data_IF_647182435184
#
_entry.id   IF_647182435184
#
_cell.length_a   1.000
_cell.length_b   1.000
_cell.length_c   1.000
_cell.angle_alpha   90.00
_cell.angle_beta   90.00
_cell.angle_gamma   90.00
#
_symmetry.space_group_name_H-M   'P 1'
#
loop_
_entity.id
_entity.type
_entity.pdbx_description
1 polymer ?
2 non-polymer ?
3 non-polymer ?
4 non-polymer ?
5 non-polymer ?
6 water ?
#
# COMPACT_ATOMS: atom_id res chain seq x y z
N UNK A 1 29.04 12.91 -1.69
CA UNK A 1 29.55 12.98 -0.30
C UNK A 1 28.97 11.84 0.52
N UNK A 2 29.71 11.43 1.54
CA UNK A 2 29.22 10.46 2.52
C UNK A 2 28.73 11.24 3.71
N UNK A 3 27.47 11.03 4.08
CA UNK A 3 26.88 11.68 5.24
C UNK A 3 26.65 10.72 6.40
N UNK A 4 26.60 11.29 7.59
CA UNK A 4 26.17 10.57 8.78
C UNK A 4 24.73 10.89 9.18
N UNK A 5 24.32 12.14 8.89
CA UNK A 5 22.96 12.65 9.17
C UNK A 5 22.32 13.11 7.88
N UNK A 6 21.01 12.86 7.74
CA UNK A 6 20.29 13.39 6.58
C UNK A 6 18.85 13.50 7.02
N UNK A 7 18.36 14.74 7.15
CA UNK A 7 17.06 14.93 7.75
C UNK A 7 17.01 14.31 9.12
N UNK A 8 16.01 13.47 9.36
CA UNK A 8 15.91 12.75 10.63
C UNK A 8 16.54 11.37 10.60
N UNK A 9 17.29 11.03 9.53
CA UNK A 9 17.98 9.76 9.48
C UNK A 9 19.40 9.91 9.99
N UNK A 10 19.87 8.86 10.65
CA UNK A 10 21.23 8.80 11.24
C UNK A 10 21.82 7.43 10.93
N UNK A 11 23.05 7.42 10.44
CA UNK A 11 23.77 6.16 10.24
C UNK A 11 23.82 5.35 11.55
N UNK A 12 23.67 4.03 11.38
CA UNK A 12 23.51 3.01 12.44
C UNK A 12 22.09 2.75 12.91
N UNK A 13 21.12 3.57 12.49
CA UNK A 13 19.77 3.34 12.93
C UNK A 13 19.22 2.07 12.28
N UNK A 14 18.32 1.42 13.00
CA UNK A 14 17.62 0.25 12.50
C UNK A 14 16.50 0.80 11.63
N UNK A 15 16.20 0.11 10.54
CA UNK A 15 15.29 0.61 9.53
C UNK A 15 14.68 -0.59 8.80
N UNK A 16 13.67 -0.37 7.97
CA UNK A 16 13.15 -1.38 7.07
C UNK A 16 13.60 -1.02 5.66
N UNK A 17 14.00 -2.02 4.88
CA UNK A 17 14.38 -1.83 3.48
C UNK A 17 13.61 -2.75 2.56
N UNK A 18 13.38 -2.26 1.35
CA UNK A 18 12.70 -3.03 0.33
C UNK A 18 13.69 -3.96 -0.37
N UNK A 19 13.41 -5.26 -0.34
CA UNK A 19 14.22 -6.23 -1.09
C UNK A 19 13.69 -6.38 -2.52
N UNK A 20 14.48 -7.02 -3.37
CA UNK A 20 14.12 -7.28 -4.77
C UNK A 20 12.87 -8.14 -4.93
N UNK A 21 12.56 -8.93 -3.89
CA UNK A 21 11.30 -9.68 -3.83
C UNK A 21 10.07 -8.78 -3.65
N UNK A 22 10.28 -7.49 -3.40
CA UNK A 22 9.24 -6.48 -3.14
C UNK A 22 8.65 -6.58 -1.73
N UNK A 23 9.19 -7.45 -0.89
CA UNK A 23 8.85 -7.46 0.52
C UNK A 23 9.91 -6.68 1.29
N UNK A 24 9.52 -6.25 2.50
CA UNK A 24 10.37 -5.35 3.27
C UNK A 24 10.85 -6.01 4.55
N UNK A 25 12.10 -5.70 4.91
CA UNK A 25 12.84 -6.44 5.91
C UNK A 25 13.74 -5.55 6.74
N UNK A 26 13.98 -6.01 7.97
CA UNK A 26 14.74 -5.26 8.95
C UNK A 26 16.21 -5.22 8.57
N UNK A 27 16.82 -4.06 8.78
CA UNK A 27 18.22 -3.89 8.50
C UNK A 27 18.76 -2.70 9.27
N UNK A 28 20.03 -2.40 9.02
CA UNK A 28 20.74 -1.28 9.63
C UNK A 28 21.17 -0.33 8.52
N UNK A 29 20.94 0.97 8.71
CA UNK A 29 21.42 1.99 7.79
C UNK A 29 22.93 2.18 8.05
N UNK A 30 23.75 1.72 7.11
CA UNK A 30 25.20 1.77 7.26
C UNK A 30 25.90 2.90 6.50
N UNK A 31 25.22 3.56 5.55
CA UNK A 31 25.80 4.72 4.91
C UNK A 31 24.72 5.55 4.22
N UNK A 32 25.01 6.83 4.05
CA UNK A 32 24.17 7.77 3.32
C UNK A 32 25.07 8.43 2.31
N UNK A 33 24.70 8.39 1.04
CA UNK A 33 25.57 8.85 -0.05
C UNK A 33 24.82 9.88 -0.86
N UNK A 34 25.44 11.00 -1.16
CA UNK A 34 24.89 11.99 -2.07
C UNK A 34 25.66 11.91 -3.38
N UNK A 35 24.93 12.03 -4.48
CA UNK A 35 25.52 12.18 -5.81
C UNK A 35 24.77 13.32 -6.45
N UNK A 36 25.30 14.54 -6.26
CA UNK A 36 24.64 15.76 -6.72
C UNK A 36 23.34 16.02 -5.96
N UNK A 37 22.21 16.15 -6.67
CA UNK A 37 20.93 16.33 -5.98
C UNK A 37 20.37 15.00 -5.39
N UNK A 38 20.94 13.87 -5.79
CA UNK A 38 20.44 12.56 -5.39
C UNK A 38 20.96 12.07 -4.05
N UNK A 39 20.18 11.21 -3.41
CA UNK A 39 20.57 10.57 -2.15
C UNK A 39 20.32 9.07 -2.24
N UNK A 40 21.25 8.30 -1.68
CA UNK A 40 21.09 6.86 -1.59
C UNK A 40 21.45 6.41 -0.18
N UNK A 41 20.87 5.28 0.20
CA UNK A 41 20.90 4.77 1.58
C UNK A 41 21.31 3.31 1.54
N UNK A 42 22.48 3.02 2.12
CA UNK A 42 23.03 1.67 2.12
C UNK A 42 22.51 0.93 3.35
N UNK A 43 21.82 -0.18 3.11
CA UNK A 43 21.22 -0.96 4.17
C UNK A 43 21.86 -2.34 4.22
N UNK A 44 22.30 -2.73 5.41
CA UNK A 44 22.72 -4.11 5.69
C UNK A 44 21.54 -4.82 6.34
N UNK A 45 20.95 -5.76 5.61
CA UNK A 45 19.83 -6.54 6.12
C UNK A 45 20.34 -7.54 7.14
N UNK A 46 19.43 -8.03 7.98
CA UNK A 46 19.83 -8.98 9.04
C UNK A 46 20.41 -10.32 8.56
N UNK A 47 20.21 -10.70 7.29
CA UNK A 47 20.96 -11.82 6.69
C UNK A 47 22.38 -11.46 6.17
N UNK A 48 22.85 -10.23 6.45
CA UNK A 48 24.17 -9.75 6.01
C UNK A 48 24.23 -9.22 4.57
N UNK A 49 23.18 -9.43 3.78
CA UNK A 49 23.11 -8.91 2.42
C UNK A 49 22.93 -7.40 2.49
N UNK A 50 23.47 -6.71 1.49
CA UNK A 50 23.46 -5.26 1.44
C UNK A 50 22.76 -4.77 0.18
N UNK A 51 22.04 -3.65 0.31
CA UNK A 51 21.46 -2.98 -0.85
C UNK A 51 21.70 -1.51 -0.72
N UNK A 52 21.93 -0.85 -1.85
CA UNK A 52 21.93 0.59 -1.94
C UNK A 52 20.58 1.04 -2.48
N UNK A 53 19.81 1.73 -1.63
CA UNK A 53 18.41 2.03 -1.88
C UNK A 53 18.12 3.50 -1.99
N UNK A 54 17.16 3.88 -2.83
CA UNK A 54 16.59 5.23 -2.80
C UNK A 54 15.77 5.42 -1.53
N UNK A 55 15.55 6.67 -1.15
CA UNK A 55 14.89 6.95 0.14
C UNK A 55 13.41 6.57 0.20
N UNK A 56 12.78 6.37 -0.97
CA UNK A 56 11.42 5.84 -1.02
C UNK A 56 11.36 4.31 -0.84
N UNK A 57 12.53 3.67 -0.74
CA UNK A 57 12.63 2.23 -0.56
C UNK A 57 13.21 1.84 0.79
N UNK A 58 13.14 2.78 1.72
CA UNK A 58 13.37 2.53 3.13
C UNK A 58 12.19 3.08 3.93
N UNK A 59 11.94 2.48 5.08
CA UNK A 59 10.86 2.91 5.96
C UNK A 59 11.34 2.88 7.41
N UNK A 60 10.75 3.72 8.23
CA UNK A 60 11.08 3.70 9.66
C UNK A 60 10.50 2.46 10.31
N UNK A 61 11.21 1.92 11.31
CA UNK A 61 10.72 0.77 12.06
C UNK A 61 9.90 1.19 13.29
N UNK A 62 8.93 2.08 13.08
CA UNK A 62 7.98 2.48 14.10
C UNK A 62 6.65 2.73 13.43
N UNK A 63 5.61 2.78 14.25
CA UNK A 63 4.27 3.08 13.78
C UNK A 63 4.00 4.58 13.95
N UNK A 64 3.61 5.26 12.86
CA UNK A 64 3.48 6.70 13.02
C UNK A 64 2.19 7.11 13.71
N UNK A 65 2.17 8.29 14.36
CA UNK A 65 0.92 8.79 14.93
C UNK A 65 -0.10 9.07 13.83
N UNK A 66 -1.38 8.94 14.19
CA UNK A 66 -2.49 9.16 13.25
C UNK A 66 -2.39 10.47 12.47
N UNK A 67 -1.98 11.55 13.11
CA UNK A 67 -1.93 12.86 12.46
C UNK A 67 -0.83 13.02 11.39
N UNK A 68 0.03 11.99 11.23
CA UNK A 68 1.02 12.01 10.16
C UNK A 68 0.61 11.12 9.01
N UNK A 69 -0.59 10.54 9.08
CA UNK A 69 -1.09 9.67 8.01
C UNK A 69 -2.24 10.36 7.31
N UNK A 70 -2.11 10.54 6.00
CA UNK A 70 -3.12 11.17 5.16
C UNK A 70 -3.52 10.20 4.06
N UNK A 71 -4.67 10.47 3.45
CA UNK A 71 -4.96 9.85 2.17
C UNK A 71 -3.77 10.17 1.22
N UNK A 72 -3.20 9.12 0.63
CA UNK A 72 -2.04 9.26 -0.22
C UNK A 72 -0.70 9.04 0.43
N UNK A 73 -0.67 8.89 1.75
CA UNK A 73 0.59 8.60 2.44
C UNK A 73 1.14 7.27 1.96
N UNK A 74 2.47 7.21 1.80
CA UNK A 74 3.17 6.03 1.36
C UNK A 74 3.62 5.25 2.57
N UNK A 75 3.19 3.98 2.65
CA UNK A 75 3.42 3.17 3.84
C UNK A 75 3.86 1.79 3.45
N UNK A 76 4.43 1.10 4.44
CA UNK A 76 4.59 -0.34 4.42
C UNK A 76 3.62 -0.92 5.41
N UNK A 77 2.93 -1.99 5.04
CA UNK A 77 1.88 -2.57 5.88
C UNK A 77 1.91 -4.08 5.89
N UNK A 78 1.38 -4.64 6.96
CA UNK A 78 1.24 -6.10 7.07
C UNK A 78 0.26 -6.58 6.01
N UNK A 79 0.72 -7.50 5.17
CA UNK A 79 -0.04 -8.00 4.01
C UNK A 79 -0.39 -9.44 4.30
N UNK A 80 -1.69 -9.77 4.23
CA UNK A 80 -2.23 -11.07 4.65
C UNK A 80 -2.53 -11.98 3.46
N UNK A 85 2.43 -13.76 6.71
CA UNK A 85 2.52 -12.30 6.88
C UNK A 85 3.82 -11.71 6.31
N UNK A 86 3.68 -10.84 5.29
CA UNK A 86 4.79 -10.07 4.74
C UNK A 86 4.55 -8.59 5.01
N UNK A 87 5.61 -7.81 4.89
CA UNK A 87 5.49 -6.36 4.83
C UNK A 87 5.58 -5.93 3.36
N UNK A 88 4.58 -5.17 2.91
CA UNK A 88 4.47 -4.80 1.52
C UNK A 88 4.08 -3.34 1.46
N UNK A 89 4.52 -2.64 0.41
CA UNK A 89 4.22 -1.23 0.24
C UNK A 89 2.79 -0.96 -0.27
N UNK A 90 2.26 0.17 0.16
CA UNK A 90 0.93 0.60 -0.24
C UNK A 90 0.74 2.10 -0.05
N UNK A 91 -0.50 2.50 -0.24
CA UNK A 91 -0.97 3.86 -0.12
C UNK A 91 -2.14 3.87 0.83
N UNK A 92 -2.16 4.85 1.73
CA UNK A 92 -3.31 5.05 2.58
C UNK A 92 -4.50 5.58 1.76
N UNK A 93 -5.58 4.80 1.78
CA UNK A 93 -6.83 5.15 1.09
C UNK A 93 -7.90 5.74 1.99
N UNK A 94 -7.88 5.37 3.27
CA UNK A 94 -8.80 5.91 4.28
C UNK A 94 -8.08 5.97 5.58
N UNK A 95 -8.40 7.01 6.36
CA UNK A 95 -7.97 7.09 7.75
C UNK A 95 -9.15 6.71 8.67
N UNK A 96 -8.88 6.45 9.95
CA UNK A 96 -9.95 6.00 10.85
C UNK A 96 -11.18 6.92 10.95
N UNK A 97 -12.35 6.34 10.82
CA UNK A 97 -13.59 7.06 11.00
C UNK A 97 -14.68 6.10 11.47
N UNK A 98 -15.85 6.66 11.77
CA UNK A 98 -16.93 5.84 12.30
C UNK A 98 -17.32 4.76 11.29
N UNK A 99 -17.46 5.13 10.02
CA UNK A 99 -17.91 4.18 8.99
C UNK A 99 -16.96 3.00 8.75
N UNK A 100 -15.65 3.17 8.97
CA UNK A 100 -14.69 2.05 8.83
C UNK A 100 -14.23 1.42 10.14
N UNK A 101 -14.96 1.72 11.22
CA UNK A 101 -14.67 1.18 12.55
C UNK A 101 -13.22 1.48 12.98
N UNK A 102 -12.82 2.71 12.68
CA UNK A 102 -11.56 3.28 13.12
C UNK A 102 -10.33 2.52 12.63
N UNK A 103 -10.31 2.17 11.33
CA UNK A 103 -9.19 1.47 10.73
C UNK A 103 -8.64 2.30 9.56
N UNK A 104 -7.46 1.91 9.11
CA UNK A 104 -6.85 2.46 7.89
C UNK A 104 -7.09 1.53 6.72
N UNK A 105 -7.58 2.07 5.61
CA UNK A 105 -7.65 1.28 4.36
C UNK A 105 -6.36 1.45 3.60
N UNK A 106 -5.73 0.33 3.23
CA UNK A 106 -4.50 0.34 2.44
C UNK A 106 -4.75 -0.24 1.06
N UNK A 107 -4.34 0.50 0.02
CA UNK A 107 -4.24 -0.03 -1.34
C UNK A 107 -2.79 -0.41 -1.57
N UNK A 108 -2.53 -1.71 -1.62
CA UNK A 108 -1.18 -2.21 -1.83
C UNK A 108 -0.78 -2.08 -3.30
N UNK A 109 0.52 -2.12 -3.54
CA UNK A 109 1.06 -1.81 -4.88
C UNK A 109 0.62 -2.81 -5.95
N UNK A 110 0.21 -4.00 -5.51
CA UNK A 110 -0.29 -5.02 -6.44
C UNK A 110 -1.79 -4.95 -6.70
N UNK A 111 -2.48 -3.96 -6.10
CA UNK A 111 -3.91 -3.81 -6.22
C UNK A 111 -4.75 -4.41 -5.11
N UNK A 112 -4.13 -5.21 -4.23
CA UNK A 112 -4.85 -5.74 -3.06
C UNK A 112 -5.25 -4.61 -2.09
N UNK A 113 -6.46 -4.68 -1.54
CA UNK A 113 -6.96 -3.70 -0.58
C UNK A 113 -7.30 -4.38 0.72
N UNK A 114 -6.92 -3.78 1.84
CA UNK A 114 -7.17 -4.36 3.16
C UNK A 114 -7.27 -3.29 4.22
N UNK A 115 -8.13 -3.51 5.23
CA UNK A 115 -8.11 -2.67 6.43
C UNK A 115 -7.05 -3.20 7.37
N UNK A 116 -6.32 -2.26 7.98
CA UNK A 116 -5.28 -2.55 8.98
C UNK A 116 -5.38 -1.55 10.15
N UNK A 117 -4.65 -1.88 11.22
CA UNK A 117 -4.55 -1.01 12.34
C UNK A 117 -3.24 -0.25 12.28
N UNK A 118 -3.15 0.77 13.13
CA UNK A 118 -1.93 1.55 13.27
C UNK A 118 -0.69 0.71 13.52
N UNK A 119 -0.83 -0.35 14.34
CA UNK A 119 0.30 -1.22 14.66
C UNK A 119 0.75 -2.13 13.51
N UNK A 120 0.10 -2.02 12.35
CA UNK A 120 0.42 -2.81 11.19
C UNK A 120 1.04 -1.96 10.09
N UNK A 121 1.34 -0.70 10.42
CA UNK A 121 1.83 0.32 9.46
C UNK A 121 3.18 0.88 9.81
N UNK A 122 3.96 1.22 8.78
CA UNK A 122 5.27 1.85 8.93
C UNK A 122 5.38 2.94 7.86
N UNK A 123 5.94 4.11 8.17
CA UNK A 123 6.05 5.18 7.17
C UNK A 123 7.29 5.05 6.31
N UNK A 124 7.13 5.25 4.99
CA UNK A 124 8.29 5.32 4.09
C UNK A 124 9.06 6.61 4.45
N UNK A 125 10.39 6.52 4.43
CA UNK A 125 11.22 7.61 4.93
C UNK A 125 11.21 8.84 4.05
N UNK A 126 11.38 8.62 2.74
CA UNK A 126 11.48 9.73 1.80
C UNK A 126 10.55 9.47 0.62
N UNK A 127 9.24 9.64 0.87
CA UNK A 127 8.30 9.40 -0.21
C UNK A 127 8.45 10.39 -1.34
N UNK A 128 8.05 9.97 -2.54
CA UNK A 128 8.05 10.92 -3.66
C UNK A 128 6.95 11.98 -3.46
N UNK A 129 7.15 13.14 -4.10
CA UNK A 129 6.20 14.25 -4.03
C UNK A 129 4.79 13.82 -4.41
N UNK A 130 4.71 13.11 -5.53
CA UNK A 130 3.50 12.40 -5.91
C UNK A 130 3.75 10.97 -5.51
N UNK A 131 3.16 10.59 -4.38
CA UNK A 131 3.58 9.36 -3.68
C UNK A 131 3.38 8.09 -4.50
N UNK A 132 2.41 8.11 -5.40
CA UNK A 132 2.10 6.99 -6.30
C UNK A 132 3.10 6.75 -7.40
N UNK A 133 4.02 7.70 -7.65
CA UNK A 133 4.88 7.59 -8.83
C UNK A 133 5.92 6.47 -8.81
N UNK A 134 6.11 5.81 -7.67
CA UNK A 134 6.95 4.63 -7.59
C UNK A 134 6.19 3.32 -7.52
N UNK A 135 4.92 3.36 -7.89
CA UNK A 135 4.11 2.14 -8.09
C UNK A 135 4.43 1.61 -9.48
N UNK A 136 4.97 0.38 -9.51
CA UNK A 136 5.57 -0.18 -10.75
C UNK A 136 4.53 -0.45 -11.82
N UNK A 137 3.38 -0.99 -11.41
CA UNK A 137 2.32 -1.33 -12.34
C UNK A 137 1.55 -0.08 -12.73
N UNK A 138 1.57 0.25 -14.01
CA UNK A 138 1.00 1.51 -14.49
C UNK A 138 -0.51 1.63 -14.28
N UNK A 139 -1.22 0.50 -14.39
CA UNK A 139 -2.67 0.52 -14.19
C UNK A 139 -2.96 0.85 -12.72
N UNK A 140 -2.17 0.25 -11.82
CA UNK A 140 -2.30 0.53 -10.38
C UNK A 140 -1.90 1.97 -10.08
N UNK A 141 -0.79 2.42 -10.66
CA UNK A 141 -0.32 3.78 -10.47
C UNK A 141 -1.35 4.84 -10.87
N UNK A 142 -1.93 4.68 -12.06
CA UNK A 142 -2.96 5.61 -12.51
C UNK A 142 -4.24 5.60 -11.66
N UNK A 143 -4.65 4.42 -11.22
CA UNK A 143 -5.80 4.33 -10.34
C UNK A 143 -5.56 5.09 -9.04
N UNK A 144 -4.37 4.93 -8.46
CA UNK A 144 -4.10 5.61 -7.19
C UNK A 144 -4.03 7.13 -7.39
N UNK A 145 -3.35 7.55 -8.45
CA UNK A 145 -3.35 8.99 -8.77
C UNK A 145 -4.77 9.57 -8.83
N UNK A 146 -5.64 8.90 -9.59
CA UNK A 146 -7.01 9.38 -9.69
C UNK A 146 -7.71 9.38 -8.33
N UNK A 147 -7.55 8.30 -7.58
CA UNK A 147 -8.22 8.17 -6.30
C UNK A 147 -7.76 9.26 -5.32
N UNK A 148 -6.45 9.42 -5.19
CA UNK A 148 -5.91 10.31 -4.17
C UNK A 148 -6.24 11.76 -4.52
N UNK A 149 -6.12 12.10 -5.81
CA UNK A 149 -6.34 13.49 -6.24
C UNK A 149 -7.82 13.87 -6.22
N UNK A 150 -8.70 12.91 -6.52
CA UNK A 150 -10.16 13.14 -6.50
C UNK A 150 -10.77 13.14 -5.10
N UNK A 151 -10.12 12.44 -4.16
CA UNK A 151 -10.56 12.36 -2.79
C UNK A 151 -10.92 13.76 -2.21
N UNK A 152 -12.07 13.97 -1.55
CA UNK A 152 -12.99 12.94 -1.02
C UNK A 152 -14.09 12.47 -1.96
N UNK A 153 -14.04 12.86 -3.23
CA UNK A 153 -15.03 12.39 -4.22
C UNK A 153 -14.64 10.96 -4.61
N UNK A 154 -15.43 9.97 -4.16
CA UNK A 154 -15.13 8.56 -4.35
C UNK A 154 -16.34 7.78 -4.85
N UNK A 155 -16.47 7.64 -6.16
CA UNK A 155 -17.58 6.81 -6.67
C UNK A 155 -17.39 5.37 -6.19
N UNK A 156 -18.46 4.80 -5.64
CA UNK A 156 -18.46 3.42 -5.15
C UNK A 156 -19.81 2.82 -5.47
N UNK A 157 -19.85 1.50 -5.67
CA UNK A 157 -21.15 0.85 -5.84
C UNK A 157 -21.66 0.37 -4.49
N UNK A 158 -22.95 0.60 -4.27
CA UNK A 158 -23.62 0.17 -3.06
C UNK A 158 -24.07 -1.27 -3.29
N UNK A 159 -23.55 -2.17 -2.47
CA UNK A 159 -23.79 -3.60 -2.61
C UNK A 159 -24.28 -4.20 -1.31
N UNK A 160 -25.14 -5.21 -1.45
CA UNK A 160 -25.71 -5.92 -0.32
C UNK A 160 -25.45 -7.42 -0.46
N UNK A 161 -25.32 -8.11 0.68
CA UNK A 161 -25.10 -9.53 0.67
C UNK A 161 -26.23 -10.24 -0.09
N UNK A 162 -25.84 -11.19 -0.93
CA UNK A 162 -26.75 -11.92 -1.78
C UNK A 162 -26.89 -11.37 -3.18
N UNK A 163 -26.42 -10.13 -3.41
CA UNK A 163 -26.59 -9.48 -4.70
C UNK A 163 -25.73 -10.15 -5.76
N UNK A 164 -26.31 -10.39 -6.94
CA UNK A 164 -25.60 -11.00 -8.05
C UNK A 164 -25.02 -9.95 -8.95
N UNK A 165 -23.72 -10.04 -9.22
CA UNK A 165 -23.02 -9.09 -10.08
C UNK A 165 -21.99 -9.83 -10.91
N UNK A 166 -21.45 -9.17 -11.93
CA UNK A 166 -20.30 -9.70 -12.64
C UNK A 166 -19.04 -9.05 -12.09
N UNK A 167 -18.04 -9.88 -11.85
CA UNK A 167 -16.74 -9.45 -11.36
C UNK A 167 -15.61 -9.91 -12.30
N UNK A 168 -14.62 -9.04 -12.50
CA UNK A 168 -13.51 -9.35 -13.38
C UNK A 168 -12.49 -10.27 -12.72
N UNK A 169 -11.95 -11.20 -13.51
CA UNK A 169 -10.80 -12.01 -13.08
C UNK A 169 -10.10 -12.45 -14.35
N UNK A 170 -8.79 -12.21 -14.41
CA UNK A 170 -7.95 -12.58 -15.58
C UNK A 170 -8.54 -12.08 -16.89
N UNK A 171 -9.01 -10.84 -16.88
CA UNK A 171 -9.44 -10.16 -18.09
C UNK A 171 -10.83 -10.43 -18.60
N UNK A 172 -11.61 -11.28 -17.93
CA UNK A 172 -12.98 -11.56 -18.35
C UNK A 172 -13.94 -11.43 -17.17
N UNK A 173 -15.23 -11.41 -17.46
CA UNK A 173 -16.28 -11.22 -16.44
C UNK A 173 -16.81 -12.55 -15.97
N UNK A 174 -17.03 -12.68 -14.65
CA UNK A 174 -17.53 -13.91 -14.06
C UNK A 174 -18.76 -13.65 -13.24
N UNK A 175 -19.72 -14.57 -13.30
CA UNK A 175 -20.86 -14.54 -12.43
C UNK A 175 -20.40 -14.68 -10.96
N UNK A 176 -20.89 -13.77 -10.15
CA UNK A 176 -20.44 -13.70 -8.76
C UNK A 176 -21.54 -13.22 -7.84
N UNK A 177 -21.33 -13.34 -6.54
CA UNK A 177 -22.33 -12.97 -5.56
C UNK A 177 -21.64 -12.25 -4.41
N UNK A 178 -22.26 -11.18 -3.94
CA UNK A 178 -21.75 -10.46 -2.79
C UNK A 178 -21.95 -11.32 -1.54
N UNK A 179 -20.88 -11.67 -0.86
CA UNK A 179 -20.99 -12.47 0.35
C UNK A 179 -21.07 -11.63 1.61
N UNK A 180 -20.27 -10.57 1.67
CA UNK A 180 -20.31 -9.67 2.81
C UNK A 180 -19.70 -8.34 2.42
N UNK A 181 -19.98 -7.33 3.24
CA UNK A 181 -19.45 -5.98 3.07
C UNK A 181 -18.81 -5.54 4.37
N UNK A 182 -17.67 -4.86 4.25
CA UNK A 182 -16.96 -4.33 5.41
C UNK A 182 -16.44 -2.94 4.99
N UNK A 183 -17.11 -1.89 5.44
CA UNK A 183 -16.75 -0.52 5.03
C UNK A 183 -16.76 -0.37 3.52
N UNK A 184 -15.63 0.06 2.99
CA UNK A 184 -15.45 0.30 1.56
C UNK A 184 -15.00 -0.94 0.80
N UNK A 185 -14.95 -2.09 1.45
CA UNK A 185 -14.58 -3.38 0.81
C UNK A 185 -15.81 -4.30 0.71
N UNK A 186 -15.81 -5.11 -0.34
CA UNK A 186 -16.84 -6.15 -0.55
C UNK A 186 -16.15 -7.51 -0.74
N UNK A 187 -16.72 -8.56 -0.16
CA UNK A 187 -16.20 -9.90 -0.33
C UNK A 187 -17.05 -10.55 -1.39
N UNK A 188 -16.45 -10.86 -2.52
CA UNK A 188 -17.14 -11.45 -3.67
C UNK A 188 -16.87 -12.95 -3.74
N UNK A 189 -17.95 -13.73 -3.90
CA UNK A 189 -17.87 -15.13 -4.20
C UNK A 189 -17.96 -15.32 -5.71
N UNK A 190 -16.92 -15.84 -6.30
CA UNK A 190 -16.92 -16.25 -7.71
C UNK A 190 -17.67 -17.59 -7.76
N UNK A 191 -18.79 -17.63 -8.47
CA UNK A 191 -19.74 -18.74 -8.30
C UNK A 191 -19.23 -20.05 -8.88
N UNK A 192 -18.60 -20.01 -10.05
CA UNK A 192 -18.04 -21.21 -10.66
C UNK A 192 -16.84 -21.77 -9.87
N UNK A 193 -15.95 -20.89 -9.45
CA UNK A 193 -14.72 -21.25 -8.76
C UNK A 193 -14.99 -21.57 -7.27
N UNK A 194 -16.07 -21.00 -6.74
CA UNK A 194 -16.47 -21.15 -5.32
C UNK A 194 -15.38 -20.69 -4.34
N UNK A 195 -14.73 -19.58 -4.68
CA UNK A 195 -13.82 -18.94 -3.75
C UNK A 195 -14.08 -17.44 -3.71
N UNK A 196 -13.66 -16.84 -2.60
CA UNK A 196 -13.92 -15.43 -2.31
C UNK A 196 -12.71 -14.54 -2.40
N UNK A 197 -12.96 -13.30 -2.73
CA UNK A 197 -11.95 -12.26 -2.76
C UNK A 197 -12.51 -10.95 -2.20
N UNK A 198 -11.73 -10.25 -1.38
CA UNK A 198 -12.07 -8.89 -0.96
C UNK A 198 -11.63 -7.88 -1.99
N UNK A 199 -12.55 -7.01 -2.39
CA UNK A 199 -12.34 -6.03 -3.44
C UNK A 199 -12.88 -4.66 -3.02
N UNK A 200 -12.15 -3.58 -3.35
CA UNK A 200 -12.62 -2.22 -3.11
C UNK A 200 -13.94 -1.93 -3.86
N UNK A 201 -14.93 -1.34 -3.19
CA UNK A 201 -16.26 -1.05 -3.80
C UNK A 201 -16.27 -0.01 -4.92
N UNK A 202 -15.18 0.74 -5.07
CA UNK A 202 -14.96 1.60 -6.22
C UNK A 202 -14.11 1.00 -7.31
N UNK A 203 -13.80 -0.30 -7.22
CA UNK A 203 -12.97 -0.98 -8.25
C UNK A 203 -13.77 -1.21 -9.51
N UNK A 204 -13.14 -0.95 -10.67
CA UNK A 204 -13.79 -1.25 -11.94
C UNK A 204 -13.78 -2.74 -12.26
N UNK A 205 -13.21 -3.58 -11.37
CA UNK A 205 -13.41 -5.03 -11.45
C UNK A 205 -14.85 -5.42 -11.09
N UNK A 206 -15.61 -4.53 -10.46
CA UNK A 206 -17.01 -4.78 -10.17
C UNK A 206 -17.74 -4.19 -11.36
N UNK A 207 -18.45 -5.03 -12.10
CA UNK A 207 -18.99 -4.58 -13.40
C UNK A 207 -19.82 -3.31 -13.28
N UNK A 208 -20.65 -3.19 -12.22
CA UNK A 208 -21.38 -1.94 -11.98
C UNK A 208 -20.51 -0.64 -11.91
N UNK A 209 -19.28 -0.75 -11.39
CA UNK A 209 -18.30 0.37 -11.44
C UNK A 209 -17.70 0.57 -12.82
N UNK A 210 -17.39 -0.54 -13.51
CA UNK A 210 -16.85 -0.51 -14.87
C UNK A 210 -17.80 0.17 -15.85
N UNK A 211 -19.10 -0.16 -15.74
CA UNK A 211 -20.13 0.35 -16.64
C UNK A 211 -20.68 1.70 -16.16
X LIG B 1 -8.82 -17.17 -6.60
X LIG B 1 -9.21 -17.41 -8.06
X LIG B 1 -10.57 -16.76 -8.33
X LIG B 1 -9.22 -18.86 -8.36
X LIG B 1 -11.13 -17.18 -9.67
X LIG B 1 -12.18 -16.45 -10.24
X LIG B 1 -12.79 -16.89 -11.40
X LIG B 1 -12.35 -18.02 -12.03
X LIG B 1 -11.28 -18.74 -11.51
X LIG B 1 -10.67 -18.34 -10.33
X LIG B 1 -9.50 -19.12 -9.77
X LIG B 1 -8.84 -18.09 -5.80
X LIG B 1 -8.48 -15.91 -6.29
X LIG B 1 -8.13 -15.40 -4.94
X LIG B 1 -9.34 -15.54 -4.02
X LIG B 1 -6.95 -16.20 -4.39
X LIG B 1 -7.74 -13.93 -5.05
X LIG C 1 2.50 12.48 1.74
X LIG C 1 3.88 12.07 1.75
X LIG C 1 2.00 12.75 3.17
X LIG C 1 2.26 11.65 4.07
X LIG D 1 5.95 8.23 -12.76
X LIG D 1 4.66 8.25 -13.39
X LIG D 1 7.02 8.49 -13.79
X LIG D 1 8.11 7.62 -13.54
X LIG E 1 -19.48 -18.07 -15.32
X LIG E 1 -18.50 -18.91 -16.07
X LIG E 1 -19.09 -16.64 -15.31
X LIG E 1 -20.86 -18.16 -15.86
X LIG E 1 -19.49 -18.64 -13.95
X LIG F 1 12.97 -9.80 8.74
X LIG F 1 14.41 -9.82 9.09
X LIG F 1 12.76 -10.58 7.51
X LIG F 1 12.18 -10.33 9.86
X LIG F 1 12.54 -8.37 8.59
X LIG G 1 16.41 1.68 -5.89
X LIG G 1 17.31 0.52 -6.10
X LIG G 1 17.15 2.92 -6.27
X LIG G 1 16.02 1.71 -4.46
X LIG G 1 15.23 1.51 -6.78
X LIG H 1 -3.61 -1.34 17.37
X LIG H 1 -3.62 -2.78 17.00
X LIG H 1 -2.91 -0.53 16.34
X LIG H 1 -5.02 -0.86 17.45
X LIG H 1 -2.92 -1.15 18.67
X LIG I 1 -13.16 -6.39 -18.50
X LIG I 1 -12.49 -6.72 -19.78
X LIG I 1 -12.17 -5.85 -17.55
X LIG I 1 -13.77 -7.63 -17.93
X LIG I 1 -14.21 -5.39 -18.78
X LIG J 1 15.51 -4.74 16.40
X LIG J 1 16.60 -5.73 16.52
X LIG J 1 16.05 -3.51 15.77
X LIG J 1 14.41 -5.29 15.58
X LIG J 1 14.99 -4.41 17.75
X LIG K 1 4.97 -3.75 16.04
X LIG L 1 -7.64 -1.76 -4.74
X LIG M 1 -4.34 -1.80 -8.97
X LIG N 1 -9.06 -3.97 13.83
X LIG O 1 16.11 11.33 -0.18
X LIG P 1 -16.00 -17.91 -0.27
X LIG Q 1 -22.87 -6.63 -12.70
X LIG R 1 28.28 2.15 9.12
#
# INVERSE_FOLDING_TARGET
ENLYFQGDLIVSMRILGKKRTKTWHKGTLIAIQTVGPGKKYKVKFDNKGKSLLSGNHIAYDYHPPADKLYVGSRVVAKYKDGNQVWLYAGIVAETPNVKNKLRFLIFFDDGYASYVTQSELYPICRPLKKTWEDIEDISCRDFIEEYVTAYPNRPMVLLKSGQLIKTEWEGTWWKSRVEEVDGSLVRILFLDDKRCEWIYRGSTRLEPMFSMK
6S4 C4 C5 C6 N1 C7 C8 C9 C10 C11 C12 C13 O N C1 C3 C2 C
EDO C1 O1 C2 O2
EDO C1 O1 C2 O2
SO4 S O1 O2 O3 O4
SO4 S O1 O2 O3 O4
SO4 S O1 O2 O3 O4
SO4 S O1 O2 O3 O4
SO4 S O1 O2 O3 O4
SO4 S O1 O2 O3 O4
UNX UNK
UNX UNK
UNX UNK
UNX UNK
UNX UNK
UNX UNK
UNX UNK
UNX UNK
#
